data_IF_748990537225
#
_entry.id   IF_748990537225
#
_cell.length_a   1.000
_cell.length_b   1.000
_cell.length_c   1.000
_cell.angle_alpha   90.00
_cell.angle_beta   90.00
_cell.angle_gamma   90.00
#
_symmetry.space_group_name_H-M   'P 1'
#
loop_
_entity.id
_entity.type
_entity.pdbx_description
1 polymer ?
#
# COMPACT_ATOMS: atom_id res chain seq x y z
N UNK A 1 24.00 2.08 13.88
CA UNK A 1 22.50 2.63 14.06
C UNK A 1 22.06 3.38 13.09
N UNK A 2 21.23 2.76 11.59
CA UNK A 2 21.08 3.46 10.97
C UNK A 2 19.69 4.38 11.38
N UNK A 3 19.78 5.82 10.63
CA UNK A 3 19.08 6.63 10.81
C UNK A 3 17.50 6.00 10.68
N UNK A 4 16.63 5.88 11.50
CA UNK A 4 15.29 5.57 11.52
C UNK A 4 14.74 7.15 10.78
N UNK A 5 14.24 7.19 9.32
CA UNK A 5 13.47 7.81 8.62
C UNK A 5 12.37 8.33 9.40
N UNK A 6 11.57 8.94 10.09
CA UNK A 6 10.24 9.79 10.99
C UNK A 6 9.60 9.84 9.49
N UNK A 7 8.73 9.16 9.22
CA UNK A 7 7.91 9.99 8.40
C UNK A 7 7.20 11.16 8.41
N UNK A 8 6.63 12.15 7.79
CA UNK A 8 5.94 13.06 8.50
C UNK A 8 4.89 12.78 8.63
N UNK A 9 3.75 10.92 8.18
CA UNK A 9 3.05 10.54 8.93
C UNK A 9 2.74 10.22 9.71
N UNK A 10 3.75 9.68 11.13
CA UNK A 10 3.19 8.91 11.91
C UNK A 10 3.76 7.33 11.49
N UNK A 11 4.51 7.04 10.34
CA UNK A 11 4.83 5.79 10.45
C UNK A 11 6.38 5.93 9.98
N UNK A 12 6.97 5.12 11.08
CA UNK A 12 8.44 4.38 10.66
C UNK A 12 8.56 3.69 10.17
N UNK A 13 9.49 3.86 9.17
CA UNK A 13 10.02 2.74 8.61
C UNK A 13 11.77 1.80 8.97
N UNK A 14 10.82 0.95 9.56
CA UNK A 14 12.20 -0.15 10.10
C UNK A 14 13.22 -0.52 9.48
N UNK A 15 12.78 -1.22 7.82
CA UNK A 15 12.92 -1.98 6.77
C UNK A 15 12.85 -1.29 5.80
N UNK A 16 13.42 -1.01 4.94
CA UNK A 16 12.40 -0.54 3.19
C UNK A 16 13.01 -1.18 2.62
N UNK A 17 12.83 -1.18 1.26
CA UNK A 17 13.70 -2.45 -0.01
C UNK A 17 14.51 -2.03 -0.11
N UNK A 18 15.61 -2.16 -0.04
CA UNK A 18 17.03 -1.87 -0.07
C UNK A 18 18.08 -2.25 1.36
N UNK A 19 17.17 -3.07 2.34
CA UNK A 19 17.08 -3.49 3.27
C UNK A 19 16.88 -5.56 3.66
N UNK A 20 16.26 -5.68 2.24
CA UNK A 20 16.30 -6.68 1.65
C UNK A 20 17.08 -7.51 0.96
N UNK A 21 16.92 -9.32 0.87
CA UNK A 21 17.95 -9.77 0.39
C UNK A 21 16.72 -11.14 -0.71
N UNK A 22 16.95 -11.82 -1.50
CA UNK A 22 16.76 -12.75 -2.18
C UNK A 22 16.18 -13.92 -1.00
N UNK A 23 17.04 -14.01 0.10
CA UNK A 23 17.49 -14.68 1.14
C UNK A 23 16.34 -14.47 2.43
N UNK A 24 16.31 -13.58 2.45
CA UNK A 24 15.28 -13.09 3.59
C UNK A 24 13.80 -13.36 3.68
N UNK A 25 13.37 -14.19 4.49
CA UNK A 25 11.71 -14.39 4.71
C UNK A 25 10.59 -13.55 4.33
N UNK A 26 10.64 -12.27 4.36
CA UNK A 26 9.48 -11.20 4.02
C UNK A 26 9.68 -10.98 2.34
N UNK A 27 11.39 -11.08 1.78
CA UNK A 27 11.09 -11.08 0.40
C UNK A 27 10.95 -12.70 -0.42
N UNK A 28 10.87 -13.77 0.56
CA UNK A 28 10.50 -15.70 0.00
C UNK A 28 8.81 -15.01 -0.10
N UNK A 29 8.18 -14.51 0.81
CA UNK A 29 7.18 -14.37 1.45
C UNK A 29 6.18 -13.68 0.12
N UNK A 30 6.56 -12.33 0.11
CA UNK A 30 6.02 -11.43 -1.38
C UNK A 30 6.79 -11.98 -2.58
N UNK A 31 7.14 -13.03 -2.64
CA UNK A 31 7.61 -13.60 -4.44
C UNK A 31 7.21 -15.00 -4.39
N UNK A 32 6.24 -15.70 -3.48
CA UNK A 32 6.05 -16.94 -3.39
C UNK A 32 4.89 -17.11 -4.30
N UNK A 33 4.75 -17.71 -5.63
CA UNK A 33 4.07 -18.22 -6.89
C UNK A 33 2.70 -17.90 -6.46
N UNK A 34 2.58 -18.40 -5.12
CA UNK A 34 0.68 -18.17 -4.98
C UNK A 34 0.16 -16.89 -4.98
N UNK A 35 1.14 -16.21 -4.05
CA UNK A 35 0.59 -14.52 -3.79
C UNK A 35 0.66 -14.01 -5.39
N UNK A 36 1.66 -14.72 -6.03
CA UNK A 36 2.15 -13.80 -7.42
C UNK A 36 1.02 -14.28 -8.74
N UNK A 37 0.27 -15.88 -7.83
CA UNK A 37 -1.14 -15.43 -9.43
C UNK A 37 -2.31 -15.17 -8.23
N UNK A 38 -2.62 -15.17 -7.44
CA UNK A 38 -3.68 -13.93 -7.01
C UNK A 38 -3.14 -12.67 -7.65
N UNK A 39 -2.22 -11.94 -7.56
CA UNK A 39 -2.32 -10.75 -7.64
C UNK A 39 -1.93 -10.51 -9.30
N UNK A 40 -1.92 -11.42 -9.83
CA UNK A 40 -1.77 -11.66 -11.59
C UNK A 40 -2.67 -11.89 -12.28
N UNK A 41 -4.13 -12.83 -11.46
CA UNK A 41 -5.35 -12.86 -11.94
C UNK A 41 -6.23 -11.24 -11.37
N UNK A 42 -5.79 -10.92 -10.45
CA UNK A 42 -6.34 -9.38 -10.50
C UNK A 42 -5.75 -8.51 -11.35
N UNK A 43 -4.94 -8.03 -11.16
CA UNK A 43 -3.59 -7.46 -11.93
C UNK A 43 -3.96 -7.75 -13.80
N UNK A 44 -4.80 -8.83 -14.21
CA UNK A 44 -4.79 -9.31 -15.44
C UNK A 44 -3.07 -9.03 -16.06
N UNK A 45 -2.04 -9.19 -15.59
CA UNK A 45 -0.84 -8.93 -15.65
C UNK A 45 0.19 -9.80 -15.03
N UNK A 46 1.61 -9.94 -15.51
CA UNK A 46 2.90 -10.20 -14.30
C UNK A 46 3.24 -8.74 -13.73
N UNK A 47 2.52 -8.70 -12.29
CA UNK A 47 2.97 -7.93 -11.84
C UNK A 47 4.20 -7.24 -11.23
N UNK A 48 4.50 -6.12 -11.32
CA UNK A 48 5.57 -5.48 -10.53
C UNK A 48 5.97 -4.94 -9.27
N UNK A 49 6.78 -5.85 -8.13
CA UNK A 49 6.61 -5.74 -6.84
C UNK A 49 7.84 -3.88 -6.75
N UNK A 50 6.98 -3.48 -6.50
CA UNK A 50 7.82 -1.54 -6.17
C UNK A 50 7.89 -1.26 -4.88
N UNK A 51 7.26 -1.89 -4.03
CA UNK A 51 7.90 -1.80 -2.22
C UNK A 51 8.00 -2.75 -1.40
N UNK A 52 8.25 -3.12 -1.02
CA UNK A 52 8.74 -3.83 0.50
C UNK A 52 9.33 -3.29 1.48
N UNK A 53 8.54 -2.92 2.94
CA UNK A 53 9.01 -1.90 3.77
C UNK A 53 7.73 -2.85 5.33
N UNK A 54 9.12 -2.46 6.29
CA UNK A 54 8.67 -3.23 7.73
C UNK A 54 8.13 -1.86 8.50
N UNK A 55 7.08 -1.56 8.98
CA UNK A 55 6.53 -0.30 9.50
C UNK A 55 6.13 -0.44 10.83
N UNK A 56 6.27 0.51 11.59
CA UNK A 56 6.06 0.12 12.87
C UNK A 56 5.49 2.03 12.94
N UNK A 57 4.14 1.74 13.36
CA UNK A 57 3.30 2.73 13.80
C UNK A 57 3.03 3.29 15.41
N UNK A 58 3.42 4.06 16.23
CA UNK A 58 3.49 4.12 17.34
C UNK A 58 1.68 4.69 17.66
N UNK A 59 0.95 5.33 16.82
CA UNK A 59 -0.34 5.70 16.72
C UNK A 59 -0.38 6.70 17.87
N UNK A 60 0.36 7.35 18.70
CA UNK A 60 0.43 8.15 19.81
C UNK A 60 -0.08 9.61 19.20
N UNK A 61 -0.36 10.42 17.99
CA UNK A 61 -0.50 11.59 16.94
C UNK A 61 -1.22 11.33 15.71
N UNK A 62 -1.85 12.35 15.36
CA UNK A 62 -2.33 12.31 14.57
C UNK A 62 -1.85 13.59 13.87
N UNK A 63 -1.76 13.33 12.85
CA UNK A 63 -0.93 14.15 11.37
C UNK A 63 -1.49 14.28 10.24
N UNK A 64 -1.82 15.91 10.07
CA UNK A 64 -2.44 16.67 9.27
C UNK A 64 -1.64 16.14 7.62
N UNK A 65 -2.74 16.01 6.23
CA UNK A 65 -1.66 15.92 5.23
C UNK A 65 -1.20 14.43 4.96
N UNK A 66 -1.31 13.51 5.91
CA UNK A 66 -0.96 12.42 5.93
C UNK A 66 -1.52 11.26 5.14
N UNK A 67 -0.86 9.56 5.47
CA UNK A 67 -1.45 8.75 5.50
C UNK A 67 -2.99 8.11 6.38
N UNK A 68 -3.16 9.14 7.64
CA UNK A 68 -4.46 9.70 8.21
C UNK A 68 -5.24 9.84 7.82
N UNK A 69 -5.30 10.57 6.65
CA UNK A 69 -6.90 11.29 5.70
C UNK A 69 -6.68 10.55 4.75
N UNK A 70 -8.04 10.17 4.53
CA UNK A 70 -8.64 9.86 3.23
C UNK A 70 -8.07 9.73 2.05
N UNK A 71 -7.18 8.73 1.54
CA UNK A 71 -6.50 9.09 0.03
C UNK A 71 -6.98 7.67 -0.77
N UNK A 72 -6.71 7.83 -2.11
CA UNK A 72 -6.13 6.73 -3.08
C UNK A 72 -4.82 6.95 -3.26
N UNK A 73 -4.55 5.84 -2.95
CA UNK A 73 -2.97 5.54 -3.60
C UNK A 73 -2.95 5.94 -4.99
N UNK A 74 -1.73 6.13 -5.62
CA UNK A 74 -1.67 7.20 -7.20
C UNK A 74 -0.47 6.19 -8.08
N UNK A 75 0.19 5.26 -6.99
CA UNK A 75 1.37 4.35 -8.49
C UNK A 75 1.08 4.20 -9.28
N UNK A 76 -0.56 3.99 -10.14
CA UNK A 76 -0.57 2.92 -10.89
C UNK A 76 -2.66 3.47 -10.91
N UNK A 77 -3.05 3.10 -11.72
CA UNK A 77 -4.61 2.69 -11.75
C UNK A 77 -5.37 1.46 -11.38
N UNK A 78 -4.50 0.86 -11.31
CA UNK A 78 -4.88 -0.93 -10.42
C UNK A 78 -3.79 -1.10 -10.03
N UNK A 79 -3.77 -1.70 -8.45
CA UNK A 79 -2.69 -2.13 -7.92
C UNK A 79 -2.62 -3.04 -6.77
N UNK A 80 -1.76 -3.31 -5.68
CA UNK A 80 -2.61 -4.57 -4.67
C UNK A 80 -1.60 -3.66 -3.89
N UNK A 81 -2.03 -3.58 -2.36
CA UNK A 81 -1.06 -3.53 -1.36
C UNK A 81 -1.30 -4.63 -0.72
N UNK A 82 -0.53 -5.35 0.11
CA UNK A 82 -0.37 -6.33 0.97
C UNK A 82 -0.33 -5.43 2.07
N UNK A 83 -0.76 -6.01 3.20
CA UNK A 83 -0.60 -5.79 4.51
C UNK A 83 -0.52 -7.23 5.53
N UNK A 84 0.68 -7.38 5.59
CA UNK A 84 0.82 -8.80 6.66
C UNK A 84 0.72 -8.51 8.22
N UNK A 85 0.16 -8.91 9.31
CA UNK A 85 0.03 -8.16 10.43
C UNK A 85 1.34 -9.27 11.10
N UNK A 86 2.23 -7.86 11.73
CA UNK A 86 3.35 -8.54 12.84
C UNK A 86 2.56 -8.76 13.80
N UNK A 87 1.94 -8.05 14.53
CA UNK A 87 1.26 -8.48 15.91
C UNK A 87 -0.36 -8.34 15.72
N UNK A 88 -1.56 -8.27 16.79
CA UNK A 88 -2.83 -8.72 16.84
C UNK A 88 -2.73 -6.95 16.27
N UNK A 89 -4.10 -6.80 14.85
CA UNK A 89 -5.02 -5.56 15.09
C UNK A 89 -6.28 -5.54 15.67
N UNK A 90 -6.05 -4.60 16.37
CA UNK A 90 -7.72 -3.93 16.92
C UNK A 90 -7.64 -2.36 16.82
N UNK A 91 -8.93 -2.04 17.26
CA UNK A 91 -9.00 -0.94 17.35
C UNK A 91 -8.05 -0.15 17.54
N UNK A 92 -7.67 -0.68 19.17
CA UNK A 92 -6.31 -0.11 19.97
C UNK A 92 -5.35 0.61 19.06
N UNK A 93 -4.69 -0.26 17.99
CA UNK A 93 -3.82 -0.60 17.09
C UNK A 93 -3.60 0.40 15.81
N UNK A 94 -4.73 1.43 15.70
CA UNK A 94 -4.63 2.19 14.65
C UNK A 94 -5.19 1.27 13.20
N UNK A 95 -6.23 0.35 13.16
CA UNK A 95 -6.31 -0.22 11.95
C UNK A 95 -6.43 0.52 10.85
N UNK A 96 -6.58 -0.06 9.44
CA UNK A 96 -6.74 0.60 8.22
C UNK A 96 -8.29 0.57 8.21
N UNK A 97 -8.83 1.67 7.95
CA UNK A 97 -9.99 1.53 6.97
C UNK A 97 -10.26 2.04 5.82
N UNK A 98 -11.25 1.02 5.53
CA UNK A 98 -11.77 1.18 3.95
C UNK A 98 -12.97 1.60 3.29
N UNK A 99 -13.34 2.32 2.57
CA UNK A 99 -14.19 2.27 1.69
C UNK A 99 -14.35 1.67 0.62
N UNK A 100 -15.14 0.82 0.41
CA UNK A 100 -15.32 -0.07 -1.14
C UNK A 100 -15.45 0.53 -2.15
N UNK A 101 -14.91 0.47 -3.44
CA UNK A 101 -14.82 0.84 -4.39
C UNK A 101 -15.60 1.71 -5.03
N UNK A 102 -17.26 1.02 -5.09
CA UNK A 102 -18.24 1.51 -4.90
C UNK A 102 -18.99 3.02 -4.91
N UNK A 103 -18.72 2.85 -3.67
CA UNK A 103 -18.98 3.93 -2.53
C UNK A 103 -17.43 5.03 -2.90
N UNK A 104 -16.10 4.51 -3.20
CA UNK A 104 -15.14 5.61 -3.31
C UNK A 104 -15.49 6.01 -4.81
N UNK A 105 -15.87 5.19 -5.88
CA UNK A 105 -16.37 5.91 -6.95
C UNK A 105 -17.30 7.35 -7.03
N UNK A 106 -18.64 7.10 -5.79
CA UNK A 106 -19.58 8.21 -5.71
C UNK A 106 -18.71 9.28 -4.96
N UNK A 107 -17.58 8.95 -4.07
CA UNK A 107 -16.72 10.25 -3.34
C UNK A 107 -16.12 11.16 -5.04
N UNK A 108 -15.62 9.87 -5.30
CA UNK A 108 -14.49 10.72 -6.43
C UNK A 108 -15.20 11.71 -7.44
N UNK A 109 -16.65 11.14 -7.58
CA UNK A 109 -17.66 11.58 -8.49
C UNK A 109 -18.24 13.16 -8.22
N UNK A 110 -18.72 13.06 -6.83
CA UNK A 110 -19.38 13.94 -6.19
C UNK A 110 -18.24 15.49 -5.67
N UNK A 111 -16.97 14.82 -5.04
CA UNK A 111 -15.84 16.10 -5.28
C UNK A 111 -14.84 16.63 -6.62
N UNK A 112 -15.44 15.90 -7.69
CA UNK A 112 -14.69 16.05 -8.84
C UNK A 112 -13.20 15.18 -8.50
N UNK A 113 -12.95 14.35 -8.05
CA UNK A 113 -11.69 14.06 -7.48
C UNK A 113 -11.07 13.52 -9.18
N UNK A 114 -9.58 13.85 -8.92
CA UNK A 114 -8.80 13.46 -10.18
C UNK A 114 -7.88 12.80 -9.60
N UNK A 115 -7.13 11.50 -10.01
CA UNK A 115 -5.98 11.30 -9.54
C UNK A 115 -4.80 11.71 -10.53
N UNK A 116 -3.74 12.25 -9.66
CA UNK A 116 -2.79 12.97 -9.77
C UNK A 116 -1.35 12.29 -9.98
N UNK A 117 -0.36 12.80 -10.21
CA UNK A 117 1.23 12.53 -9.69
C UNK A 117 1.38 12.65 -7.85
N UNK A 118 0.40 13.88 -7.52
CA UNK A 118 0.55 13.74 -5.87
C UNK A 118 -0.69 13.40 -5.20
N UNK A 119 -0.50 12.40 -4.16
CA UNK A 119 -1.65 11.74 -3.72
C UNK A 119 -2.76 13.28 -3.03
N UNK A 120 -3.73 12.95 -3.66
CA UNK A 120 -4.93 13.94 -2.63
C UNK A 120 -5.46 13.57 -1.75
N UNK A 121 -5.16 14.36 -0.24
CA UNK A 121 -5.77 14.14 0.55
C UNK A 121 -7.48 14.68 0.82
N UNK A 122 -8.11 13.26 1.44
CA UNK A 122 -10.08 14.24 1.79
C UNK A 122 -9.86 14.26 3.06
N UNK A 123 -10.60 15.29 3.80
CA UNK A 123 -10.21 15.49 5.47
C UNK A 123 -11.80 14.73 5.30
N UNK A 124 -12.09 14.66 6.90
CA UNK A 124 -13.22 14.27 7.50
C UNK A 124 -14.43 14.59 7.58
N UNK A 125 -14.24 16.45 7.22
CA UNK A 125 -15.25 16.84 7.03
C UNK A 125 -16.39 16.73 5.86
N UNK A 126 -15.31 16.85 4.58
CA UNK A 126 -15.70 16.45 3.46
C UNK A 126 -16.72 15.22 3.48
N UNK A 127 -15.74 14.02 4.28
CA UNK A 127 -16.46 12.55 4.10
C UNK A 127 -18.24 13.32 4.81
N UNK A 128 -18.01 13.46 5.75
CA UNK A 128 -18.83 14.33 6.83
C UNK A 128 -20.41 14.83 5.96
N UNK A 129 -19.68 16.00 5.07
CA UNK A 129 -20.37 16.34 4.44
C UNK A 129 -21.46 15.36 3.50
N UNK A 130 -20.71 14.87 2.74
CA UNK A 130 -20.68 13.63 1.43
C UNK A 130 -22.32 12.89 2.45
N UNK A 131 -22.07 12.54 3.56
CA UNK A 131 -22.90 11.31 4.21
C UNK A 131 -24.10 12.49 5.05
N UNK A 132 -24.18 13.58 4.85
CA UNK A 132 -24.92 14.39 5.68
C UNK A 132 -26.17 14.79 4.35
N UNK A 133 -25.58 14.69 2.97
CA UNK A 133 -26.21 14.66 1.80
C UNK A 133 -26.88 13.58 1.23
N UNK A 134 -26.88 12.34 1.78
CA UNK A 134 -27.74 11.28 1.59
C UNK A 134 -26.64 9.86 0.75
N UNK A 135 -24.97 10.34 0.63
CA UNK A 135 -24.37 9.83 -0.06
C UNK A 135 -24.10 8.09 1.26
N UNK A 136 -24.68 7.07 0.69
CA UNK A 136 -24.33 5.75 1.76
C UNK A 136 -22.64 5.83 1.60
N UNK A 137 -22.35 6.55 2.79
CA UNK A 137 -20.77 6.14 2.94
C UNK A 137 -20.78 4.79 4.13
N UNK A 138 -19.86 3.50 3.54
CA UNK A 138 -19.54 2.72 4.85
C UNK A 138 -17.94 2.90 5.06
N UNK A 139 -17.90 2.73 5.96
CA UNK A 139 -15.90 2.07 6.71
C UNK A 139 -16.24 0.92 6.98
N UNK A 140 -15.22 0.10 6.40
CA UNK A 140 -14.55 -1.74 7.36
C UNK A 140 -13.79 -0.88 7.78
N UNK A 141 -13.49 -1.30 8.79
CA UNK A 141 -12.28 -0.89 9.95
C UNK A 141 -11.54 -2.40 9.78
N UNK A 142 -10.30 -3.17 9.65
CA UNK A 142 -9.86 -3.80 9.41
C UNK A 142 -8.90 -4.66 10.31
N UNK A 143 -9.54 -5.50 11.06
CA UNK A 143 -8.90 -5.87 12.43
C UNK A 143 -8.38 -7.53 12.21
N UNK A 144 -7.41 -8.20 12.78
CA UNK A 144 -6.80 -9.29 12.72
C UNK A 144 -5.80 -10.05 13.53
N UNK A 145 -5.24 -11.05 13.35
CA UNK A 145 -4.25 -11.77 13.88
C UNK A 145 -2.92 -11.45 13.26
N UNK A 146 -1.79 -11.66 14.48
CA UNK A 146 -0.69 -11.73 14.14
C UNK A 146 -0.61 -12.62 12.42
N UNK A 147 0.00 -12.30 11.53
CA UNK A 147 -0.09 -13.36 10.31
C UNK A 147 -1.00 -13.19 9.82
N UNK A 148 -2.00 -12.66 9.73
CA UNK A 148 -3.28 -12.11 8.88
C UNK A 148 -2.80 -11.56 7.51
N UNK A 149 -2.94 -12.08 6.43
CA UNK A 149 -2.77 -11.20 5.24
C UNK A 149 -3.90 -10.36 5.24
N UNK A 150 -3.97 -9.03 4.48
CA UNK A 150 -4.99 -8.09 4.03
C UNK A 150 -4.17 -8.15 2.47
N UNK A 151 -4.56 -7.99 1.36
CA UNK A 151 -4.91 -7.54 0.53
C UNK A 151 -5.47 -6.69 -0.10
N UNK A 152 -5.57 -4.98 -1.04
CA UNK A 152 -6.53 -4.77 -1.38
C UNK A 152 -5.66 -3.56 -2.21
N UNK A 153 -7.16 -3.18 -2.93
CA UNK A 153 -6.55 -2.05 -4.13
C UNK A 153 -6.47 -0.70 -3.77
N UNK A 154 -5.46 -0.31 -3.01
CA UNK A 154 -5.23 1.22 -2.77
C UNK A 154 -5.64 2.23 -3.47
N UNK A 155 -5.81 1.78 -4.90
CA UNK A 155 -5.68 2.79 -6.09
C UNK A 155 -7.30 3.38 -6.30
N UNK A 156 -8.54 2.07 -5.96
CA UNK A 156 -9.54 2.57 -6.37
C UNK A 156 -10.35 2.39 -4.82
N UNK A 157 -9.92 2.00 -3.54
CA UNK A 157 -10.75 2.22 -2.33
C UNK A 157 -10.10 3.58 -1.84
N UNK A 158 -10.88 4.83 -1.29
CA UNK A 158 -10.59 5.27 -0.04
C UNK A 158 -10.36 4.73 0.82
N UNK A 159 -9.03 4.94 2.00
CA UNK A 159 -8.62 4.41 2.65
C UNK A 159 -7.63 5.38 3.44
N UNK A 160 -7.62 4.95 5.29
CA UNK A 160 -6.43 6.18 6.02
C UNK A 160 -6.49 4.88 7.22
N UNK A 161 -5.17 5.04 7.93
CA UNK A 161 -4.36 3.85 7.97
C UNK A 161 -3.83 4.94 9.57
N UNK A 162 -3.69 4.48 10.46
CA UNK A 162 -2.87 4.51 11.96
C UNK A 162 -3.49 5.90 12.84
N UNK A 163 -4.24 6.25 12.65
CA UNK A 163 -5.02 6.91 13.51
C UNK A 163 -5.65 6.33 14.76
N UNK A 164 -5.58 7.39 16.02
CA UNK A 164 -6.39 7.58 17.21
C UNK A 164 -5.74 5.82 18.22
N UNK A 165 -4.92 5.40 17.51
CA UNK A 165 -4.42 4.06 18.47
C UNK A 165 -3.76 4.39 19.97
N UNK A 166 -4.19 3.14 20.86
CA UNK A 166 -3.18 4.11 22.27
C UNK A 166 -2.32 2.53 22.25
N UNK A 167 -1.77 1.69 21.06
CA UNK A 167 -1.17 0.49 21.16
C UNK A 167 -0.17 0.56 19.75
N UNK A 168 1.13 0.12 19.57
CA UNK A 168 1.35 0.54 18.60
C UNK A 168 1.35 -0.71 17.13
N UNK A 169 1.39 -0.61 16.40
CA UNK A 169 1.15 -1.49 15.11
C UNK A 169 2.43 -1.93 14.11
N UNK A 170 2.55 -2.74 13.96
CA UNK A 170 3.90 -3.57 13.39
C UNK A 170 3.46 -4.35 11.77
N UNK A 171 3.84 -3.30 10.64
CA UNK A 171 2.73 -4.02 9.51
C UNK A 171 4.58 -4.24 8.32
N UNK A 172 3.79 -5.39 7.93
CA UNK A 172 5.19 -5.84 6.33
C UNK A 172 4.39 -5.68 5.25
N UNK A 173 4.27 -3.69 4.82
CA UNK A 173 3.39 -3.73 3.56
C UNK A 173 4.52 -4.08 2.03
N UNK A 174 3.35 -3.90 1.54
CA UNK A 174 4.26 -4.51 0.07
C UNK A 174 3.31 -4.23 -0.79
N UNK A 175 3.84 -3.50 -2.39
CA UNK A 175 3.12 -3.61 -3.34
C UNK A 175 3.23 -4.03 -4.28
N UNK A 176 2.17 -4.56 -5.11
CA UNK A 176 2.66 -4.59 -6.71
C UNK A 176 1.88 -3.85 -7.51
N UNK A 177 2.27 -3.27 -8.77
CA UNK A 177 1.56 -3.13 -10.17
C UNK A 177 1.62 -3.03 -11.24
N UNK A 178 1.27 -2.80 -12.34
CA UNK A 178 1.27 -3.21 -13.43
C UNK A 178 2.32 -2.66 -14.19
N UNK A 179 2.93 -3.51 -15.02
CA UNK A 179 4.34 -2.86 -16.05
C UNK A 179 4.09 -1.57 -16.21
N UNK A 180 2.74 -1.12 -16.22
CA UNK A 180 2.26 0.42 -17.00
C UNK A 180 2.02 1.42 -15.87
N UNK A 181 2.44 1.26 -14.86
CA UNK A 181 2.50 1.82 -13.29
C UNK A 181 2.72 3.44 -13.60
N UNK A 182 2.25 4.11 -13.18
CA UNK A 182 2.67 5.60 -13.05
C UNK A 182 4.02 5.69 -12.24
N UNK A 183 4.88 4.97 -11.53
CA UNK A 183 5.89 4.83 -10.71
C UNK A 183 7.08 3.63 -11.55
N UNK A 184 6.42 3.43 -12.32
CA UNK A 184 7.34 2.87 -13.48
C UNK A 184 7.93 4.01 -14.85
N UNK A 185 8.78 4.40 -14.78
CA UNK A 185 8.75 5.79 -15.82
C UNK A 185 7.97 5.54 -17.23
N UNK A 186 7.50 6.31 -17.97
CA UNK A 186 7.11 5.65 -19.08
C UNK A 186 8.00 6.03 -19.88
N UNK A 187 9.28 6.20 -19.62
CA UNK A 187 10.38 5.79 -20.67
C UNK A 187 10.88 4.24 -20.28
N UNK A 188 10.15 3.21 -21.01
CA UNK A 188 10.46 2.04 -20.76
C UNK A 188 11.45 1.50 -20.43
N UNK A 189 12.53 2.40 -20.77
CA UNK A 189 14.29 2.19 -20.33
C UNK A 189 14.86 2.58 -18.97
N UNK A 190 13.71 2.87 -17.74
CA UNK A 190 14.47 3.42 -16.55
C UNK A 190 13.73 2.32 -15.27
N UNK A 191 13.41 1.34 -15.66
CA UNK A 191 13.46 0.16 -14.49
C UNK A 191 14.57 0.27 -14.04
N UNK A 192 15.85 0.88 -13.86
CA UNK A 192 16.80 1.42 -13.10
C UNK A 192 16.17 1.82 -11.84
N UNK A 193 14.86 2.48 -11.55
CA UNK A 193 14.78 3.15 -10.64
C UNK A 193 13.36 1.89 -9.32
N UNK A 194 13.22 0.65 -10.26
CA UNK A 194 12.74 -0.16 -9.19
C UNK A 194 13.55 -0.64 -8.15
N UNK A 195 13.31 -1.08 -7.27
CA UNK A 195 13.73 -1.02 -5.67
C UNK A 195 14.60 -2.41 -5.82
N UNK A 196 14.42 -3.06 -6.15
CA UNK A 196 14.74 -4.77 -6.63
C UNK A 196 15.47 -4.90 -7.38
N UNK A 197 16.20 -4.50 -8.14
CA UNK A 197 16.50 -4.26 -9.88
C UNK A 197 18.18 -4.99 -9.83
N UNK A 198 18.25 -4.70 -8.06
CA UNK A 198 19.96 -5.19 -7.79
C UNK A 198 20.49 -6.65 -7.56
N UNK A 199 19.05 -7.45 -7.21
CA UNK A 199 19.18 -8.59 -6.92
C UNK A 199 19.62 -9.85 -7.77
N UNK A 200 20.65 -10.19 -7.36
CA UNK A 200 21.21 -11.50 -9.04
C UNK A 200 19.92 -12.43 -8.58
N UNK A 201 19.16 -12.60 -9.56
CA UNK A 201 17.97 -13.72 -9.62
C UNK A 201 18.23 -14.95 -10.99
N UNK A 202 19.02 -15.30 -10.56
CA UNK A 202 19.68 -16.34 -11.15
C UNK A 202 18.11 -17.38 -12.33
N UNK A 203 18.29 -17.63 -13.38
CA UNK A 203 17.60 -18.51 -13.89
C UNK A 203 16.49 -18.37 -13.88
N UNK A 204 15.16 -17.62 -12.88
CA UNK A 204 14.34 -17.56 -12.43
C UNK A 204 13.45 -16.64 -13.40
N UNK A 205 12.99 -16.46 -14.51
CA UNK A 205 11.74 -15.93 -15.46
C UNK A 205 11.29 -14.94 -14.91
N UNK A 206 10.41 -15.37 -13.70
CA UNK A 206 9.21 -15.32 -13.36
C UNK A 206 9.05 -13.94 -12.46
N UNK A 207 10.34 -14.56 -11.90
CA UNK A 207 11.02 -13.54 -10.22
C UNK A 207 11.52 -12.24 -11.05
N UNK A 208 12.21 -12.50 -12.12
CA UNK A 208 12.87 -11.10 -13.31
C UNK A 208 11.74 -10.08 -13.65
N UNK A 209 11.13 -10.47 -13.88
CA UNK A 209 9.64 -9.78 -14.88
C UNK A 209 9.20 -9.43 -12.93
N UNK A 210 9.02 -10.51 -12.11
CA UNK A 210 8.19 -9.76 -11.09
C UNK A 210 9.08 -8.16 -11.00
N UNK A 211 10.40 -8.31 -10.30
CA UNK A 211 11.53 -7.32 -10.07
C UNK A 211 11.48 -6.11 -10.66
N UNK A 212 11.02 -6.25 -12.48
CA UNK A 212 11.55 -5.80 -13.48
C UNK A 212 12.86 -5.61 -13.58
N UNK A 213 13.57 -6.95 -13.55
CA UNK A 213 14.61 -7.02 -13.99
C UNK A 213 14.53 -7.23 -15.32
N UNK A 214 15.85 -6.75 -16.78
CA UNK A 214 15.62 -7.17 -17.71
C UNK A 214 16.35 -8.67 -18.17
N UNK A 215 14.98 -9.19 -19.02
CA UNK A 215 15.41 -10.60 -19.30
C UNK A 215 16.41 -10.65 -20.47
#
# INVERSE_FOLDING_TARGET
LKKIKNTDDGIITLKNSNDFNILSPEFKFVTNKYLIEIVSRYLNCVPILTNLSLWYSPNDKIFENSSQEYHLDHEDYKQVKGFLFINDIDEQTGPLSIINTLQSNEIQKSINYKMTKKTKRVNDEIIGDLIRKNINIQENVITGKSGDLLLCDTSSCFHYGSRLGTKARYILAFQYITPFGFTVDWNWRNYDKLPFKHLECENNLLLKKVLGIKI
#
